data_IF_269214266924
#
_entry.id   IF_269214266924
#
_cell.length_a   1.000
_cell.length_b   1.000
_cell.length_c   1.000
_cell.angle_alpha   90.00
_cell.angle_beta   90.00
_cell.angle_gamma   90.00
#
_symmetry.space_group_name_H-M   'P 1'
#
loop_
_entity.id
_entity.type
_entity.pdbx_description
1 polymer ?
#
# COMPACT_ATOMS: atom_id res chain seq x y z
N UNK A 1 29.25 -11.54 21.13
CA UNK A 1 28.59 -10.98 21.12
C UNK A 1 27.20 -11.42 20.96
N UNK A 2 26.59 -11.96 21.44
CA UNK A 2 25.21 -12.58 20.71
C UNK A 2 23.90 -11.44 20.44
N UNK A 3 23.45 -11.50 19.53
CA UNK A 3 22.70 -10.65 19.15
C UNK A 3 21.30 -11.24 19.67
N UNK A 4 20.84 -10.53 20.33
CA UNK A 4 19.33 -10.76 20.93
C UNK A 4 18.21 -10.85 20.08
N UNK A 5 17.54 -11.77 19.51
CA UNK A 5 16.10 -11.59 19.01
C UNK A 5 15.48 -10.97 19.42
N UNK A 6 15.16 -9.89 18.70
CA UNK A 6 13.66 -9.30 19.28
C UNK A 6 12.56 -10.37 19.19
N UNK A 7 12.01 -11.16 20.76
CA UNK A 7 10.91 -12.01 20.06
C UNK A 7 9.78 -10.95 20.69
N UNK A 8 9.02 -9.65 19.98
CA UNK A 8 8.19 -9.05 20.56
C UNK A 8 7.09 -9.93 19.61
N UNK A 9 5.49 -9.99 20.05
CA UNK A 9 4.80 -10.65 19.27
C UNK A 9 4.20 -10.27 18.37
N UNK A 10 4.18 -10.54 16.99
CA UNK A 10 3.58 -10.39 15.95
C UNK A 10 1.79 -10.61 16.35
N UNK A 11 1.38 -9.30 16.51
CA UNK A 11 -0.36 -8.96 16.65
C UNK A 11 -0.72 -8.78 15.40
N UNK A 12 -1.12 -10.29 14.94
CA UNK A 12 -2.18 -10.69 13.78
C UNK A 12 -3.57 -10.64 14.43
N UNK A 13 -4.70 -9.81 14.19
CA UNK A 13 -5.47 -9.86 14.50
C UNK A 13 -6.62 -11.13 13.59
N UNK A 14 -6.37 -12.31 13.75
CA UNK A 14 -6.51 -13.66 13.50
C UNK A 14 -7.71 -13.88 14.77
N UNK A 15 -8.98 -14.02 13.97
CA UNK A 15 -9.89 -14.81 14.61
C UNK A 15 -9.61 -16.12 14.00
N UNK A 16 -8.48 -16.58 14.98
CA UNK A 16 -8.34 -18.66 15.03
C UNK A 16 -9.11 -19.36 15.97
N UNK A 17 -9.72 -20.34 15.41
CA UNK A 17 -10.41 -21.34 16.42
C UNK A 17 -9.24 -21.08 17.44
N UNK A 18 -9.38 -22.32 18.50
CA UNK A 18 -8.89 -22.65 19.39
C UNK A 18 -7.83 -24.05 19.01
N UNK A 19 -8.46 -24.73 17.81
CA UNK A 19 -7.65 -25.63 17.70
C UNK A 19 -6.45 -24.98 16.36
N UNK A 20 -6.80 -23.87 15.33
CA UNK A 20 -5.71 -23.23 14.55
C UNK A 20 -4.84 -22.96 15.31
N UNK A 21 -4.88 -22.21 16.53
CA UNK A 21 -4.12 -21.39 17.50
C UNK A 21 -3.09 -22.45 17.83
N UNK A 22 -3.49 -23.60 18.51
CA UNK A 22 -3.14 -25.25 18.78
C UNK A 22 -2.05 -25.75 17.88
N UNK A 23 -2.29 -25.56 16.84
CA UNK A 23 -1.53 -26.14 15.50
C UNK A 23 -0.46 -25.49 14.89
N UNK A 24 -0.66 -23.97 15.27
CA UNK A 24 0.36 -22.97 15.34
C UNK A 24 0.98 -22.95 16.27
N UNK A 25 1.15 -23.16 17.38
CA UNK A 25 1.81 -23.40 18.59
C UNK A 25 2.80 -24.51 17.82
N UNK A 26 1.94 -25.49 17.37
CA UNK A 26 2.92 -27.02 17.40
C UNK A 26 4.08 -26.94 16.36
N UNK A 27 3.47 -26.29 15.23
CA UNK A 27 4.68 -25.80 14.08
C UNK A 27 6.04 -24.78 14.42
N UNK A 28 5.09 -23.68 14.94
CA UNK A 28 6.15 -22.81 15.19
C UNK A 28 6.71 -22.47 16.48
N UNK A 29 6.39 -22.92 17.43
CA UNK A 29 6.79 -22.77 19.12
C UNK A 29 6.07 -21.23 19.39
N UNK A 30 5.25 -20.71 18.52
CA UNK A 30 4.54 -19.21 18.63
C UNK A 30 3.39 -19.36 19.69
N UNK A 31 3.09 -18.87 20.33
CA UNK A 31 1.95 -18.71 21.18
C UNK A 31 0.96 -17.56 20.98
N UNK A 32 -0.11 -17.54 20.52
CA UNK A 32 -0.64 -16.52 19.44
C UNK A 32 -1.89 -16.19 21.43
N UNK A 33 -1.38 -14.88 22.10
CA UNK A 33 -2.44 -14.43 23.13
C UNK A 33 -3.55 -14.07 22.27
N UNK A 34 -4.51 -14.13 22.89
CA UNK A 34 -6.02 -14.17 22.30
C UNK A 34 -6.34 -12.86 23.30
N UNK A 35 -6.59 -11.52 22.83
CA UNK A 35 -7.56 -10.44 23.27
C UNK A 35 -8.30 -10.25 22.68
N UNK A 36 -9.44 -10.38 23.81
CA UNK A 36 -10.55 -10.25 23.54
C UNK A 36 -10.96 -9.59 21.85
N UNK A 37 -11.29 -9.40 21.01
CA UNK A 37 -11.84 -8.43 19.98
C UNK A 37 -12.86 -7.75 20.53
N UNK A 38 -13.16 -7.24 21.58
CA UNK A 38 -14.32 -6.47 21.94
C UNK A 38 -13.60 -5.19 22.84
N UNK A 39 -12.34 -5.92 23.48
CA UNK A 39 -11.24 -4.77 24.40
C UNK A 39 -10.11 -4.29 23.96
N UNK A 40 -10.57 -3.48 23.05
CA UNK A 40 -9.54 -2.17 23.21
C UNK A 40 -8.45 -2.45 21.92
N UNK A 41 -8.25 -0.97 22.01
CA UNK A 41 -7.45 -0.23 20.83
C UNK A 41 -8.18 0.14 19.97
N UNK A 42 -9.10 1.03 19.74
CA UNK A 42 -9.19 2.10 18.92
C UNK A 42 -7.96 2.68 18.07
N UNK A 43 -6.80 2.50 18.50
CA UNK A 43 -5.69 3.09 17.69
C UNK A 43 -4.39 2.04 17.75
N UNK A 44 -3.97 1.89 16.74
CA UNK A 44 -2.22 1.30 16.71
C UNK A 44 -1.56 2.13 16.54
N UNK A 45 -0.33 2.15 16.92
CA UNK A 45 0.80 2.91 16.68
C UNK A 45 1.32 2.09 15.89
N UNK A 46 2.42 2.42 14.71
CA UNK A 46 2.94 1.53 14.05
C UNK A 46 4.18 2.55 12.98
N UNK A 47 5.68 2.02 13.45
CA UNK A 47 6.51 2.81 12.52
C UNK A 47 6.47 2.35 11.32
N UNK A 48 6.64 3.46 10.76
CA UNK A 48 7.36 2.61 8.84
C UNK A 48 7.77 4.18 8.32
N UNK A 49 8.69 3.62 7.88
CA UNK A 49 10.01 4.50 6.81
C UNK A 49 9.81 5.92 7.69
N UNK A 50 10.29 5.59 8.93
CA UNK A 50 11.05 6.69 9.99
C UNK A 50 9.91 7.60 10.41
N UNK A 51 8.41 7.40 10.20
CA UNK A 51 7.22 8.43 10.81
C UNK A 51 7.07 7.20 11.38
N UNK A 52 5.80 7.60 12.38
CA UNK A 52 5.21 7.04 13.61
C UNK A 52 3.68 7.12 13.39
N UNK A 53 2.93 6.47 12.46
CA UNK A 53 1.58 6.54 12.28
C UNK A 53 0.64 6.23 13.39
N UNK A 54 -0.83 6.65 13.65
CA UNK A 54 -1.59 5.85 14.71
C UNK A 54 -2.45 5.99 13.41
N UNK A 55 -3.07 4.17 13.54
CA UNK A 55 -4.06 3.43 12.59
C UNK A 55 -5.40 3.15 13.49
N UNK A 56 -6.58 3.62 12.79
CA UNK A 56 -7.71 3.72 13.47
C UNK A 56 -7.98 2.43 13.08
N UNK A 57 -9.08 1.73 13.90
CA UNK A 57 -9.45 0.39 13.92
C UNK A 57 -10.42 0.54 12.14
N UNK A 58 -10.23 -0.61 11.71
CA UNK A 58 -11.07 -0.74 10.58
C UNK A 58 -9.90 0.05 8.81
N UNK A 59 -8.78 0.87 9.37
CA UNK A 59 -7.88 0.75 8.37
C UNK A 59 -6.84 0.11 8.27
N UNK A 60 -6.43 -0.23 7.18
CA UNK A 60 -5.27 -1.34 6.92
C UNK A 60 -4.11 -0.24 7.70
N UNK A 61 -3.72 -1.97 8.39
CA UNK A 61 -2.13 -1.67 8.81
C UNK A 61 -0.91 -2.02 7.39
N UNK A 62 0.08 -1.12 7.71
CA UNK A 62 0.84 -0.94 6.59
C UNK A 62 1.90 -2.13 7.25
N UNK A 63 2.72 -2.58 5.91
CA UNK A 63 3.64 -4.22 5.80
C UNK A 63 5.03 -3.36 5.60
N UNK A 64 5.87 -4.43 5.87
CA UNK A 64 6.86 -4.47 5.43
C UNK A 64 6.88 -4.43 3.56
N UNK A 65 5.87 -5.14 3.13
CA UNK A 65 6.15 -4.72 1.39
C UNK A 65 5.38 -3.57 1.15
N UNK A 66 4.58 -3.00 1.99
CA UNK A 66 4.39 -1.29 1.77
C UNK A 66 5.28 -0.43 1.68
N UNK A 67 6.89 -0.49 2.96
CA UNK A 67 7.91 -0.24 3.14
C UNK A 67 8.52 0.05 1.57
N UNK A 68 8.57 -1.15 0.90
CA UNK A 68 9.39 -1.41 0.04
C UNK A 68 8.46 -0.77 -1.31
N UNK A 69 7.47 -0.47 -1.19
CA UNK A 69 6.49 0.19 -2.21
C UNK A 69 6.83 1.98 -2.11
N UNK A 70 7.00 2.35 -0.45
CA UNK A 70 7.84 3.81 -0.27
C UNK A 70 8.97 3.56 -1.00
N UNK A 71 9.90 3.06 -0.75
CA UNK A 71 11.37 3.16 -1.31
C UNK A 71 11.17 2.84 -3.10
N UNK A 72 10.81 2.30 -3.12
CA UNK A 72 10.57 2.12 -4.70
C UNK A 72 10.32 3.16 -5.66
N UNK A 73 9.26 4.32 -4.63
CA UNK A 73 8.84 5.39 -5.14
C UNK A 73 9.98 6.80 -5.03
N UNK A 74 10.29 6.76 -3.78
CA UNK A 74 11.32 7.05 -3.45
C UNK A 74 12.64 7.45 -4.48
N UNK A 75 13.15 5.73 -5.38
CA UNK A 75 13.83 5.84 -6.22
C UNK A 75 13.52 6.23 -7.26
N UNK A 76 12.08 5.82 -7.86
CA UNK A 76 11.84 6.56 -9.01
C UNK A 76 11.80 8.31 -9.77
N UNK A 77 12.32 8.75 -7.82
CA UNK A 77 11.87 9.95 -8.14
C UNK A 77 13.49 10.80 -8.07
N UNK A 78 14.23 9.63 -7.49
CA UNK A 78 15.79 10.53 -7.26
C UNK A 78 16.15 11.31 -8.05
N UNK A 79 16.61 12.22 -8.04
CA UNK A 79 17.09 13.50 -9.23
C UNK A 79 16.24 14.46 -9.06
N UNK A 80 15.17 14.64 -9.54
CA UNK A 80 14.41 15.10 -9.42
C UNK A 80 14.17 16.10 -8.61
N UNK A 81 13.72 17.46 -8.76
CA UNK A 81 14.20 18.79 -8.04
C UNK A 81 12.82 18.70 -7.23
N UNK A 82 11.54 18.92 -8.11
CA UNK A 82 10.15 18.67 -7.11
C UNK A 82 9.35 18.35 -7.82
N UNK A 83 9.53 16.86 -7.44
CA UNK A 83 8.63 16.01 -7.88
C UNK A 83 6.95 16.19 -7.30
N UNK A 84 6.16 15.60 -8.35
CA UNK A 84 4.63 15.62 -8.11
C UNK A 84 4.49 13.87 -7.91
N UNK A 85 3.83 13.62 -6.83
CA UNK A 85 3.76 12.12 -6.68
C UNK A 85 2.37 12.13 -6.17
N UNK A 86 1.90 10.65 -6.57
CA UNK A 86 0.23 10.16 -5.89
C UNK A 86 0.60 9.51 -5.28
N UNK A 87 -0.75 9.09 -4.10
CA UNK A 87 -0.39 7.73 -3.22
C UNK A 87 -2.13 7.41 -3.68
N UNK A 88 -2.10 6.29 -4.29
CA UNK A 88 -3.71 5.71 -4.51
C UNK A 88 -4.12 5.00 -3.62
N UNK A 89 -5.02 5.24 -2.49
CA UNK A 89 -6.10 4.36 -1.48
C UNK A 89 -4.79 4.30 -0.75
N UNK A 90 -5.03 5.43 -0.11
CA UNK A 90 -3.68 5.98 1.06
C UNK A 90 -3.74 5.69 2.52
N UNK A 91 -4.79 4.81 2.43
CA UNK A 91 -5.04 4.45 3.67
C UNK A 91 -4.93 4.64 4.83
N UNK A 92 -3.97 4.69 6.17
CA UNK A 92 -3.89 5.50 7.14
C UNK A 92 -2.51 6.92 6.73
N UNK A 93 -2.44 7.11 5.49
CA UNK A 93 -1.57 7.72 4.60
C UNK A 93 0.01 7.13 4.69
N UNK A 94 0.03 6.27 4.94
CA UNK A 94 1.21 5.36 5.37
C UNK A 94 2.67 5.86 3.95
N UNK A 95 2.17 5.49 2.87
CA UNK A 95 3.32 6.09 1.57
C UNK A 95 3.28 7.61 1.45
N UNK A 96 2.60 8.15 1.85
CA UNK A 96 2.12 9.88 1.48
C UNK A 96 2.81 10.36 2.34
N UNK A 97 2.46 10.41 3.52
CA UNK A 97 3.18 10.53 4.52
C UNK A 97 4.61 10.45 4.82
N UNK A 98 4.84 9.26 4.43
CA UNK A 98 6.55 9.01 4.95
C UNK A 98 7.29 9.43 3.02
N UNK A 99 6.94 9.69 2.31
CA UNK A 99 6.91 10.49 1.40
C UNK A 99 7.38 11.71 1.42
N UNK A 100 6.29 12.61 2.27
CA UNK A 100 6.32 13.46 2.37
C UNK A 100 7.34 14.61 3.40
N UNK A 101 7.76 13.27 4.53
CA UNK A 101 8.54 13.73 5.45
C UNK A 101 10.09 13.81 4.97
N UNK A 102 10.03 12.36 4.15
CA UNK A 102 11.78 12.18 3.46
C UNK A 102 11.96 12.98 1.72
N UNK A 103 10.80 14.24 1.63
CA UNK A 103 11.30 14.63 0.30
C UNK A 103 10.32 15.77 0.31
N UNK A 104 10.86 16.80 0.85
CA UNK A 104 10.55 18.38 1.36
C UNK A 104 9.74 19.05 0.41
N UNK A 105 11.12 18.91 -0.80
CA UNK A 105 10.40 19.53 -1.97
C UNK A 105 9.04 18.77 -2.74
N UNK A 106 9.03 17.95 -2.82
CA UNK A 106 7.62 17.21 -3.21
C UNK A 106 6.40 17.90 -3.04
N UNK A 107 6.01 17.53 -3.96
CA UNK A 107 4.13 17.95 -4.18
C UNK A 107 3.45 16.58 -3.71
N UNK A 108 2.65 15.85 -3.00
CA UNK A 108 2.31 15.13 -2.58
C UNK A 108 0.86 15.18 -2.90
N UNK A 109 -0.14 14.08 -3.56
CA UNK A 109 -1.49 14.24 -3.13
C UNK A 109 -1.63 13.05 -2.98
N UNK A 110 -2.62 12.32 -2.14
CA UNK A 110 -2.80 11.59 -1.68
C UNK A 110 -5.07 10.99 -1.65
N UNK A 111 -4.62 9.63 -2.54
CA UNK A 111 -6.80 9.85 -2.89
C UNK A 111 -7.04 8.69 -1.87
N UNK A 112 -8.23 8.67 -1.05
CA UNK A 112 -8.76 7.69 -0.32
C UNK A 112 -10.40 7.52 -0.78
N UNK A 113 -10.99 6.34 -0.67
CA UNK A 113 -12.37 6.47 -0.79
C UNK A 113 -13.12 5.85 0.12
N UNK A 114 -12.56 5.55 1.58
CA UNK A 114 -12.96 5.39 2.47
C UNK A 114 -12.94 6.58 3.30
N UNK A 115 -14.00 6.63 4.09
CA UNK A 115 -14.09 8.15 4.94
C UNK A 115 -13.45 7.75 6.24
N UNK A 116 -13.32 6.93 6.72
CA UNK A 116 -12.69 6.23 7.62
C UNK A 116 -10.96 6.21 7.61
N UNK A 117 -10.78 5.88 6.39
CA UNK A 117 -9.53 5.95 6.29
C UNK A 117 -9.01 7.60 5.87
N UNK A 118 -9.47 8.11 5.07
CA UNK A 118 -9.43 9.25 4.51
C UNK A 118 -9.27 10.17 6.01
N UNK A 119 -10.30 10.02 6.85
CA UNK A 119 -9.78 10.94 8.49
C UNK A 119 -8.53 10.39 9.04
N UNK A 120 -8.62 9.48 8.92
CA UNK A 120 -7.30 8.71 9.71
C UNK A 120 -5.98 9.42 9.32
N UNK A 121 -5.70 9.39 8.11
CA UNK A 121 -5.11 9.86 6.84
C UNK A 121 -4.84 11.45 7.43
N UNK A 122 -5.55 12.17 7.23
CA UNK A 122 -5.48 13.94 7.93
C UNK A 122 -5.14 13.87 9.24
N UNK A 123 -5.81 13.10 9.92
CA UNK A 123 -4.91 13.10 11.53
C UNK A 123 -4.19 13.03 11.28
N UNK A 124 -2.98 11.92 10.80
CA UNK A 124 -1.66 11.61 10.75
C UNK A 124 -0.65 12.76 10.62
N UNK A 125 -1.27 13.38 8.98
CA UNK A 125 -1.03 14.47 8.29
C UNK A 125 -0.67 15.67 9.41
N UNK A 126 -1.66 16.28 10.10
CA UNK A 126 -1.86 16.96 10.99
C UNK A 126 -0.97 16.92 12.08
N UNK A 127 -0.98 15.57 12.82
CA UNK A 127 -0.05 15.29 13.67
C UNK A 127 1.56 15.04 13.28
N UNK A 128 1.59 15.01 12.14
CA UNK A 128 3.23 15.02 11.32
C UNK A 128 3.71 16.03 11.48
N UNK A 129 2.65 17.32 10.73
CA UNK A 129 2.71 18.97 10.66
C UNK A 129 3.23 18.58 8.94
N UNK A 130 3.06 17.95 8.37
CA UNK A 130 3.30 17.74 6.96
C UNK A 130 2.37 18.25 5.83
N UNK A 131 3.16 19.79 5.49
CA UNK A 131 2.07 20.74 4.70
C UNK A 131 2.37 19.90 3.06
N UNK A 132 3.30 19.53 2.83
CA UNK A 132 3.85 19.33 1.35
C UNK A 132 2.74 17.89 0.71
N UNK A 133 1.81 18.03 1.83
CA UNK A 133 0.93 16.98 0.93
C UNK A 133 -1.01 16.93 1.40
N UNK A 134 -1.17 16.66 0.30
CA UNK A 134 -2.73 16.99 0.04
C UNK A 134 -3.32 15.90 -0.05
N UNK A 135 -4.44 15.43 0.80
CA UNK A 135 -4.95 14.30 0.72
C UNK A 135 -6.74 15.04 0.72
N UNK A 136 -6.89 14.03 -0.38
CA UNK A 136 -8.60 13.99 -1.04
C UNK A 136 -9.13 12.65 -0.98
N UNK A 137 -10.40 13.09 -1.26
CA UNK A 137 -11.90 11.73 -1.32
C UNK A 137 -11.46 11.85 -2.36
N UNK A 138 -12.07 10.27 -2.57
CA UNK A 138 -12.41 10.06 -4.07
C UNK A 138 -11.57 8.66 -4.48
N UNK A 139 -12.47 8.18 -5.38
CA UNK A 139 -11.76 6.45 -6.09
C UNK A 139 -10.86 6.95 -7.37
N UNK A 140 -9.66 6.02 -7.13
CA UNK A 140 -8.62 6.06 -7.58
C UNK A 140 -7.70 7.46 -8.15
N UNK A 141 -7.56 8.28 -9.74
CA UNK A 141 -7.31 9.20 -10.34
C UNK A 141 -8.28 10.19 -9.78
N UNK A 142 -9.57 10.09 -9.62
CA UNK A 142 -10.89 11.26 -10.04
C UNK A 142 -10.44 12.17 -9.36
N UNK A 143 -10.13 12.35 -8.17
CA UNK A 143 -9.80 13.40 -7.17
C UNK A 143 -8.75 14.40 -7.26
N UNK A 144 -8.18 13.91 -8.18
CA UNK A 144 -7.08 14.17 -9.27
C UNK A 144 -7.53 15.79 -10.21
N UNK A 145 -6.97 16.78 -9.54
CA UNK A 145 -7.11 18.11 -10.92
C UNK A 145 -6.71 17.88 -11.99
N UNK A 146 -7.47 18.51 -13.27
CA UNK A 146 -7.03 18.40 -14.45
C UNK A 146 -5.59 18.72 -15.02
N UNK A 147 -5.21 20.01 -14.13
CA UNK A 147 -4.25 20.51 -14.83
C UNK A 147 -2.88 19.66 -14.19
N UNK A 148 -2.82 18.28 -13.40
CA UNK A 148 -1.74 17.27 -13.13
C UNK A 148 -1.90 16.43 -14.49
N UNK A 149 -2.56 16.21 -14.92
CA UNK A 149 -1.93 15.52 -16.36
C UNK A 149 -0.73 15.71 -16.67
N UNK A 150 -0.12 15.34 -17.30
CA UNK A 150 1.58 15.48 -17.59
C UNK A 150 1.78 15.57 -17.13
N UNK A 151 2.11 15.48 -15.65
CA UNK A 151 3.07 16.62 -14.88
C UNK A 151 3.31 15.32 -13.68
N UNK A 152 2.87 14.17 -13.24
CA UNK A 152 3.23 13.57 -12.29
C UNK A 152 4.10 12.69 -12.27
N UNK A 153 5.21 12.40 -11.57
CA UNK A 153 6.32 12.07 -11.91
C UNK A 153 6.21 10.23 -10.74
N UNK A 154 5.71 10.32 -10.68
CA UNK A 154 4.89 9.05 -10.24
C UNK A 154 4.23 8.90 -9.20
N UNK A 155 3.35 7.77 -9.34
CA UNK A 155 2.38 7.12 -9.01
C UNK A 155 2.00 5.76 -7.93
N UNK A 156 2.01 6.03 -6.94
CA UNK A 156 1.82 4.67 -6.09
C UNK A 156 0.56 3.97 -5.96
N UNK A 157 0.88 2.74 -5.81
CA UNK A 157 -0.70 1.72 -5.06
C UNK A 157 -0.58 1.04 -4.50
N UNK A 158 -1.06 0.59 -3.39
CA UNK A 158 -1.67 -0.25 -2.72
C UNK A 158 -3.00 -0.44 -2.67
N UNK A 159 -3.46 -0.28 -3.82
CA UNK A 159 -5.31 -1.04 -3.92
C UNK A 159 -5.83 -2.37 -3.44
N UNK A 160 -7.00 -2.56 -3.22
CA UNK A 160 -7.73 -4.08 -3.48
C UNK A 160 -7.19 -4.54 -4.23
N UNK A 161 -6.64 -6.03 -4.35
CA UNK A 161 -6.04 -6.61 -5.75
C UNK A 161 -6.32 -8.43 -5.07
N UNK A 162 -6.94 -8.59 -4.22
CA UNK A 162 -7.02 -10.22 -4.42
C UNK A 162 -8.25 -10.37 -4.60
N UNK A 163 -7.99 -11.97 -5.22
CA UNK A 163 -9.24 -12.22 -5.81
C UNK A 163 -10.27 -12.52 -5.08
N UNK A 164 -12.05 -12.29 -5.32
CA UNK A 164 -12.64 -13.15 -4.45
C UNK A 164 -12.42 -14.34 -4.59
N UNK A 165 -12.38 -15.31 -5.25
CA UNK A 165 -12.12 -16.72 -4.87
C UNK A 165 -10.85 -17.33 -4.07
N UNK A 166 -10.59 -16.42 -3.49
CA UNK A 166 -9.30 -16.95 -2.46
C UNK A 166 -9.83 -17.43 -1.23
N UNK A 167 -9.24 -18.38 -0.47
CA UNK A 167 -9.68 -19.04 0.59
C UNK A 167 -9.86 -17.75 1.92
N UNK A 168 -10.53 -18.06 2.54
CA UNK A 168 -11.50 -17.51 3.68
C UNK A 168 -9.86 -17.02 4.68
N UNK A 169 -9.20 -18.02 4.83
CA UNK A 169 -7.75 -17.68 5.55
C UNK A 169 -7.21 -16.55 5.14
N UNK A 170 -7.43 -15.92 3.96
CA UNK A 170 -6.40 -14.75 3.31
C UNK A 170 -7.71 -13.49 3.56
N UNK A 171 -9.18 -13.85 3.57
CA UNK A 171 -9.78 -13.01 3.53
C UNK A 171 -9.62 -11.99 5.07
N UNK A 172 -9.57 -13.17 6.41
CA UNK A 172 -9.73 -12.75 7.33
C UNK A 172 -8.24 -12.22 7.99
N UNK A 173 -7.43 -12.47 6.92
CA UNK A 173 -5.90 -11.17 7.64
C UNK A 173 -6.06 -9.84 7.25
N UNK A 174 -7.15 -9.24 6.58
CA UNK A 174 -7.09 -8.07 6.17
C UNK A 174 -8.48 -7.28 6.93
N UNK A 175 -8.54 -5.98 7.35
CA UNK A 175 -10.06 -5.93 7.39
C UNK A 175 -11.11 -5.85 6.53
N UNK A 176 -12.31 -5.90 6.79
CA UNK A 176 -13.47 -6.04 5.90
C UNK A 176 -13.53 -5.18 4.90
N UNK A 177 -13.53 -5.25 3.42
CA UNK A 177 -13.40 -4.75 1.91
C UNK A 177 -12.17 -4.01 1.78
N UNK A 178 -11.24 -4.47 2.62
CA UNK A 178 -9.80 -3.59 2.03
C UNK A 178 -8.93 -4.29 1.70
N UNK A 179 -9.25 -5.43 1.05
CA UNK A 179 -8.28 -6.53 0.47
C UNK A 179 -9.24 -6.74 -0.65
N UNK A 180 -10.09 -7.61 -0.80
CA UNK A 180 -10.46 -7.84 -2.10
C UNK A 180 -10.92 -7.21 -3.24
N UNK A 181 -10.29 -7.40 -4.37
CA UNK A 181 -10.27 -6.36 -5.55
C UNK A 181 -11.18 -6.80 -6.28
N UNK A 182 -12.12 -6.52 -7.45
CA UNK A 182 -12.89 -6.61 -8.35
C UNK A 182 -12.04 -7.39 -9.14
N UNK A 183 -13.58 -8.25 -9.87
CA UNK A 183 -12.95 -8.98 -11.20
C UNK A 183 -12.98 -10.58 -10.38
N UNK A 184 -12.38 -11.44 -11.86
CA UNK A 184 -12.08 -12.76 -11.56
C UNK A 184 -10.88 -12.64 -10.41
N UNK A 185 -10.07 -12.21 -11.18
CA UNK A 185 -9.28 -12.18 -10.76
C UNK A 185 -8.32 -11.03 -9.55
N UNK A 186 -9.10 -10.13 -9.16
CA UNK A 186 -8.83 -9.08 -8.25
C UNK A 186 -8.28 -7.68 -8.37
N UNK A 187 -7.99 -7.63 -10.18
CA UNK A 187 -7.12 -6.44 -11.02
C UNK A 187 -7.88 -5.52 -11.30
N UNK A 188 -9.16 -5.82 -11.50
CA UNK A 188 -10.28 -5.21 -12.31
C UNK A 188 -10.12 -3.12 -11.91
N UNK A 189 -9.79 -2.78 -11.03
CA UNK A 189 -9.15 -1.25 -10.04
C UNK A 189 -7.42 -0.92 -10.60
N UNK A 190 -6.69 -2.53 -10.85
CA UNK A 190 -5.63 -2.04 -10.82
C UNK A 190 -5.49 -1.92 -12.51
N UNK A 191 -6.22 -2.49 -13.09
CA UNK A 191 -6.18 -2.18 -14.65
C UNK A 191 -7.05 -0.68 -15.06
N UNK A 192 -7.96 -0.25 -14.31
CA UNK A 192 -8.40 1.09 -14.33
C UNK A 192 -7.38 2.04 -14.12
N UNK A 193 -6.63 2.02 -12.96
CA UNK A 193 -5.80 2.57 -12.38
C UNK A 193 -4.50 2.58 -13.62
N UNK A 194 -3.94 1.55 -14.32
CA UNK A 194 -2.90 1.80 -15.10
C UNK A 194 -3.60 2.23 -16.36
N UNK A 195 -4.44 1.82 -16.40
CA UNK A 195 -5.22 2.96 -18.32
C UNK A 195 -5.32 4.48 -17.59
N UNK A 196 -5.58 4.89 -16.97
CA UNK A 196 -6.06 6.27 -16.48
C UNK A 196 -4.64 6.73 -15.80
N UNK A 197 -3.66 6.26 -15.59
CA UNK A 197 -2.38 6.75 -14.74
C UNK A 197 -1.63 7.67 -16.48
N UNK A 198 -1.56 7.08 -17.31
CA UNK A 198 -1.03 7.13 -18.65
C UNK A 198 -1.16 9.17 -19.13
N UNK A 199 -2.46 9.23 -18.55
CA UNK A 199 -3.02 10.53 -18.00
C UNK A 199 -2.06 11.61 -17.89
N UNK A 200 -1.84 11.10 -16.79
CA UNK A 200 -1.41 11.84 -15.44
C UNK A 200 0.14 12.21 -15.54
N UNK A 201 1.01 11.06 -15.57
CA UNK A 201 2.41 10.53 -16.12
C UNK A 201 3.11 11.66 -16.97
N UNK A 202 4.02 11.66 -16.35
CA UNK A 202 5.14 12.69 -17.31
C UNK A 202 5.83 11.46 -18.36
N UNK A 203 6.52 11.65 -19.58
CA UNK A 203 7.26 10.61 -19.94
C UNK A 203 8.43 10.73 -18.65
N UNK A 204 8.83 9.61 -18.95
CA UNK A 204 9.68 8.51 -17.93
C UNK A 204 9.39 8.75 -16.64
N UNK A 205 7.96 9.04 -15.99
CA UNK A 205 7.08 9.12 -14.77
C UNK A 205 7.06 7.16 -14.32
N UNK A 206 6.94 7.11 -13.44
CA UNK A 206 6.43 5.76 -12.59
C UNK A 206 5.05 5.52 -12.18
N UNK A 207 4.88 4.09 -12.58
CA UNK A 207 3.63 3.54 -12.06
C UNK A 207 4.24 2.53 -11.27
N UNK A 208 3.80 2.63 -9.67
CA UNK A 208 4.49 1.91 -8.44
C UNK A 208 3.31 0.92 -8.03
N UNK A 209 2.76 -0.41 -8.19
CA UNK A 209 2.24 -0.97 -7.54
C UNK A 209 2.43 -2.29 -6.87
N UNK A 210 1.55 -2.76 -5.77
CA UNK A 210 1.58 -3.58 -4.81
C UNK A 210 0.70 -4.06 -5.16
N UNK A 211 1.28 -6.21 -6.14
CA UNK A 211 0.13 -6.79 -6.00
C UNK A 211 0.58 -8.58 -5.51
N UNK A 212 -0.45 -9.46 -5.64
CA UNK A 212 0.49 -10.75 -5.26
C UNK A 212 1.14 -11.34 -6.03
N UNK A 213 2.33 -12.13 -5.99
CA UNK A 213 2.95 -12.59 -6.81
C UNK A 213 2.38 -12.99 -8.28
N UNK A 214 1.56 -13.89 -7.66
CA UNK A 214 1.04 -15.31 -9.26
C UNK A 214 0.31 -14.16 -10.27
N UNK A 215 0.08 -12.56 -9.44
CA UNK A 215 -1.01 -12.01 -10.43
C UNK A 215 0.21 -11.53 -11.66
N UNK A 216 1.78 -11.20 -11.39
CA UNK A 216 2.23 -10.50 -12.06
C UNK A 216 2.40 -10.77 -13.27
N UNK A 217 2.75 -11.80 -13.55
CA UNK A 217 3.70 -12.49 -14.77
C UNK A 217 2.36 -12.37 -15.38
N UNK A 218 1.13 -12.44 -15.78
CA UNK A 218 -0.43 -12.25 -16.68
C UNK A 218 -0.38 -10.46 -16.97
N UNK A 219 -0.54 -10.08 -15.95
CA UNK A 219 -0.73 -8.55 -15.75
C UNK A 219 0.34 -7.72 -16.22
N UNK A 220 2.01 -8.35 -16.28
CA UNK A 220 2.74 -7.90 -16.81
C UNK A 220 2.70 -7.83 -18.28
N UNK A 221 1.86 -8.48 -18.86
CA UNK A 221 1.70 -8.67 -20.29
C UNK A 221 0.50 -7.09 -21.08
N UNK A 222 -0.35 -7.17 -20.10
CA UNK A 222 -1.26 -6.25 -20.15
C UNK A 222 -0.74 -4.72 -20.20
N UNK A 223 0.17 -4.64 -19.16
CA UNK A 223 0.72 -3.16 -18.96
C UNK A 223 1.75 -3.05 -20.16
N UNK A 224 2.58 -4.42 -20.52
CA UNK A 224 2.84 -3.79 -21.98
C UNK A 224 2.05 -3.19 -22.91
N UNK A 225 1.06 -4.12 -23.41
CA UNK A 225 -0.01 -3.98 -24.28
C UNK A 225 -0.58 -2.19 -24.27
N UNK A 226 0.13 -1.61 -22.59
CA UNK A 226 -0.78 -0.32 -22.64
C UNK A 226 0.70 0.31 -22.83
N UNK A 227 1.77 -0.08 -23.35
CA UNK A 227 2.60 0.86 -23.34
C UNK A 227 4.07 1.72 -22.14
N UNK A 228 4.17 0.64 -21.39
CA UNK A 228 4.56 0.81 -20.06
C UNK A 228 5.94 -0.11 -20.31
N UNK A 229 7.01 0.41 -20.15
CA UNK A 229 8.07 -0.10 -19.59
C UNK A 229 8.61 -0.82 -18.35
N UNK A 230 8.59 -2.28 -18.48
CA UNK A 230 8.47 -2.93 -17.31
C UNK A 230 9.78 -3.59 -16.55
N UNK A 231 10.02 -2.70 -15.72
CA UNK A 231 11.04 -2.74 -14.40
C UNK A 231 11.43 -4.12 -14.08
N UNK A 232 12.00 -5.14 -13.45
CA UNK A 232 12.32 -6.30 -13.03
C UNK A 232 11.49 -6.20 -11.83
N UNK A 233 10.73 -6.61 -11.80
CA UNK A 233 9.70 -6.77 -9.90
C UNK A 233 11.17 -7.28 -9.35
N UNK A 234 10.98 -6.40 -7.87
CA UNK A 234 11.76 -6.81 -6.63
C UNK A 234 10.88 -8.20 -6.45
N UNK A 235 11.63 -9.42 -6.66
CA UNK A 235 11.37 -10.94 -6.49
C UNK A 235 11.01 -10.73 -4.72
N UNK A 236 10.23 -10.66 -4.07
CA UNK A 236 9.96 -11.32 -2.63
C UNK A 236 10.02 -13.43 -3.17
N UNK A 237 10.09 -13.28 -1.85
CA UNK A 237 9.86 -15.33 -1.73
C UNK A 237 8.71 -15.62 -2.58
N UNK A 238 8.60 -17.01 -3.11
CA UNK A 238 7.44 -18.00 -3.44
C UNK A 238 6.13 -17.14 -2.50
N UNK A 239 4.89 -16.97 -3.26
CA UNK A 239 3.60 -16.13 -1.95
C UNK A 239 3.74 -14.65 -1.58
N UNK A 240 4.84 -13.95 -1.87
CA UNK A 240 4.86 -12.70 -1.08
C UNK A 240 4.75 -11.82 -2.24
N UNK A 241 4.12 -10.41 -1.65
CA UNK A 241 3.44 -9.78 -2.37
C UNK A 241 4.69 -9.01 -3.25
N UNK A 242 4.61 -8.64 -4.81
CA UNK A 242 5.52 -8.19 -5.20
C UNK A 242 4.83 -7.22 -5.66
N UNK A 243 5.64 -5.92 -5.77
CA UNK A 243 6.16 -4.31 -5.65
C UNK A 243 6.53 -4.04 -7.45
N UNK A 244 6.17 -3.85 -8.30
CA UNK A 244 7.00 -3.48 -9.06
C UNK A 244 6.79 -1.88 -9.86
N UNK A 245 8.48 -1.25 -9.89
CA UNK A 245 8.25 0.07 -10.66
C UNK A 245 7.87 -0.18 -12.60
N UNK A 246 6.92 0.36 -13.12
CA UNK A 246 6.79 0.10 -14.33
C UNK A 246 7.19 1.99 -14.60
N UNK A 247 7.98 1.94 -15.62
CA UNK A 247 7.95 3.60 -16.13
C UNK A 247 7.33 3.61 -17.96
N UNK A 248 6.48 4.86 -17.29
CA UNK A 248 5.70 5.50 -18.90
C UNK A 248 6.91 5.93 -19.90
N UNK A 249 6.89 5.83 -21.12
CA UNK A 249 7.88 5.65 -22.13
C UNK A 249 7.40 7.26 -22.49
N UNK A 250 6.42 7.31 -22.36
CA UNK A 250 5.50 9.19 -23.10
C UNK A 250 4.59 8.68 -24.74
#
# INVERSE_FOLDING_TARGET
>A
MQQTMDHSPLFVPLQLTPEQRELIRQRTGITIATLPFEATVSVVRRRFAGITLRIDRGVFTPSATTERLFELVADSVAGRRRPVIVDVGTGCGAVALALAAALPRASIIASEISETALACARRNRDRLGLRNVTIRGGSLLSPLPRRLRGRVSAIAANIPYVPPGLSEAVRHSFPPGTAIGPGTDGLDLVRELARNARDFLIPGGALVLQLAGFQWQPFSAELRDLGYGISRPVQPPPNAPVVAAIHYPG
#
